data_IF_921576900110
#
_entry.id   IF_921576900110
#
_cell.length_a   1.000
_cell.length_b   1.000
_cell.length_c   1.000
_cell.angle_alpha   90.00
_cell.angle_beta   90.00
_cell.angle_gamma   90.00
#
_symmetry.space_group_name_H-M   'P 1'
#
loop_
_entity.id
_entity.type
_entity.pdbx_description
1 polymer ?
#
# COMPACT_ATOMS: atom_id res chain seq x y z
N UNK A 1 -30.73 16.83 -42.66
CA UNK A 1 -30.44 17.70 -41.84
C UNK A 1 -31.58 17.04 -40.85
N UNK A 2 -30.01 16.93 -40.03
CA UNK A 2 -30.46 16.39 -38.62
C UNK A 2 -29.18 17.06 -37.78
N UNK A 3 -29.24 17.77 -37.17
CA UNK A 3 -28.03 18.78 -36.24
C UNK A 3 -28.26 17.82 -34.88
N UNK A 4 -27.00 16.67 -35.19
CA UNK A 4 -27.08 16.25 -33.48
C UNK A 4 -25.93 17.22 -32.91
N UNK A 5 -26.69 16.98 -32.07
CA UNK A 5 -26.33 17.73 -30.75
C UNK A 5 -25.22 17.73 -30.14
N UNK A 6 -24.33 18.28 -29.75
CA UNK A 6 -22.91 18.85 -29.21
C UNK A 6 -22.93 19.02 -27.96
N UNK A 7 -23.90 18.82 -27.02
CA UNK A 7 -23.91 18.87 -25.68
C UNK A 7 -24.16 17.78 -24.57
N UNK A 8 -23.19 17.05 -24.36
CA UNK A 8 -22.73 16.58 -23.45
C UNK A 8 -20.77 16.34 -22.73
N UNK A 9 -20.52 18.22 -22.97
CA UNK A 9 -19.56 18.01 -22.38
C UNK A 9 -19.96 19.00 -20.75
N UNK A 10 -20.84 18.59 -19.87
CA UNK A 10 -21.88 18.97 -18.92
C UNK A 10 -20.37 19.06 -17.70
N UNK A 11 -20.29 19.84 -17.34
CA UNK A 11 -19.35 20.61 -15.91
C UNK A 11 -18.35 19.55 -15.47
N UNK A 12 -17.17 20.09 -16.08
CA UNK A 12 -15.92 18.86 -15.28
C UNK A 12 -16.30 19.19 -14.05
N UNK A 13 -16.86 18.29 -13.18
CA UNK A 13 -16.75 18.27 -11.42
C UNK A 13 -15.52 17.57 -11.15
N UNK A 14 -14.67 18.43 -10.62
CA UNK A 14 -13.45 18.09 -10.16
C UNK A 14 -13.74 17.47 -8.85
N UNK A 15 -13.07 16.17 -8.77
CA UNK A 15 -13.47 15.06 -7.36
C UNK A 15 -13.04 16.04 -5.78
N UNK A 16 -12.86 16.02 -5.05
CA UNK A 16 -12.91 16.27 -3.73
C UNK A 16 -11.05 15.83 -3.57
N UNK A 17 -11.32 14.24 -3.88
CA UNK A 17 -10.34 13.47 -3.44
C UNK A 17 -10.01 12.79 -4.34
N UNK A 18 -8.87 12.41 -5.19
CA UNK A 18 -8.14 11.67 -6.14
C UNK A 18 -6.90 10.43 -5.29
N UNK A 19 -7.49 8.90 -5.57
CA UNK A 19 -6.86 7.97 -4.47
C UNK A 19 -5.88 7.35 -5.79
N UNK A 20 -4.69 7.00 -5.62
CA UNK A 20 -4.23 6.53 -6.47
C UNK A 20 -2.97 5.25 -5.57
N UNK A 21 -2.05 4.22 -5.94
CA UNK A 21 -1.87 3.18 -5.77
C UNK A 21 -0.59 3.56 -6.29
N UNK A 22 0.55 3.33 -5.10
CA UNK A 22 1.81 3.92 -5.27
C UNK A 22 2.90 2.80 -6.24
N UNK A 23 3.08 1.80 -5.69
CA UNK A 23 3.58 1.52 -6.42
C UNK A 23 3.70 0.40 -7.90
N UNK A 24 4.14 0.36 -8.61
CA UNK A 24 4.26 0.59 -10.70
C UNK A 24 2.24 1.30 -10.93
N UNK A 25 2.29 2.41 -10.26
CA UNK A 25 1.46 3.42 -10.86
C UNK A 25 2.33 4.50 -10.65
N UNK A 26 2.61 5.47 -9.53
CA UNK A 26 2.74 6.43 -9.44
C UNK A 26 4.35 6.63 -9.47
N UNK A 27 5.21 5.18 -9.23
CA UNK A 27 6.63 5.55 -9.36
C UNK A 27 6.77 3.61 -9.40
N UNK A 28 7.69 3.32 -9.99
CA UNK A 28 8.44 1.98 -10.34
C UNK A 28 8.58 1.65 -8.65
N UNK A 29 8.11 0.20 -8.31
CA UNK A 29 8.31 -0.36 -7.13
C UNK A 29 9.55 0.07 -6.60
N UNK A 30 8.97 0.28 -5.36
CA UNK A 30 10.29 0.88 -4.28
C UNK A 30 11.11 1.54 -4.53
N UNK A 31 10.64 2.43 -5.67
CA UNK A 31 11.77 3.65 -6.10
C UNK A 31 11.01 4.93 -5.84
N UNK A 32 11.84 5.88 -5.80
CA UNK A 32 11.36 7.67 -5.45
C UNK A 32 10.27 7.75 -7.04
N UNK A 33 9.33 8.45 -6.69
CA UNK A 33 8.26 9.34 -6.95
C UNK A 33 9.41 10.05 -8.23
N UNK A 34 9.01 10.01 -9.91
CA UNK A 34 9.82 10.56 -10.96
C UNK A 34 9.52 11.95 -10.49
N UNK A 35 10.32 13.00 -11.04
CA UNK A 35 10.32 14.54 -10.87
C UNK A 35 9.08 15.08 -11.62
N UNK A 36 8.54 14.50 -12.51
CA UNK A 36 7.51 14.57 -13.96
C UNK A 36 6.84 14.03 -13.02
N UNK A 37 6.26 13.06 -12.40
CA UNK A 37 5.42 12.52 -11.30
C UNK A 37 4.83 13.56 -10.34
N UNK A 38 6.58 13.87 -9.39
CA UNK A 38 6.19 14.53 -8.43
C UNK A 38 5.36 16.11 -8.98
N UNK A 39 5.94 16.65 -10.10
CA UNK A 39 5.04 18.32 -10.74
C UNK A 39 3.46 17.67 -10.56
N UNK A 40 3.12 16.53 -11.85
CA UNK A 40 1.86 16.19 -12.07
C UNK A 40 1.15 15.97 -10.13
N UNK A 41 1.26 15.51 -9.46
CA UNK A 41 1.09 15.62 -8.18
C UNK A 41 0.80 17.19 -7.12
N UNK A 42 1.87 17.54 -7.59
CA UNK A 42 1.82 19.10 -7.02
C UNK A 42 1.13 20.09 -7.92
N UNK A 43 0.60 20.01 -8.83
CA UNK A 43 -0.55 20.87 -9.74
C UNK A 43 -2.08 19.97 -8.94
N UNK A 44 -1.98 19.02 -8.82
CA UNK A 44 -3.13 18.29 -8.39
C UNK A 44 -3.43 18.65 -6.98
N UNK A 45 -2.34 18.86 -6.16
CA UNK A 45 -2.58 19.49 -4.56
C UNK A 45 -3.33 20.81 -5.12
N UNK A 46 -3.05 21.41 -5.67
CA UNK A 46 -3.83 22.59 -5.97
C UNK A 46 -5.31 22.93 -6.20
N UNK A 47 -6.01 21.79 -6.78
CA UNK A 47 -7.39 21.52 -7.12
C UNK A 47 -7.49 20.69 -6.28
N UNK A 48 -7.50 19.50 -6.08
CA UNK A 48 -8.12 18.39 -5.13
C UNK A 48 -6.91 17.79 -4.22
N UNK A 49 -7.66 16.83 -3.20
CA UNK A 49 -6.96 16.23 -2.23
C UNK A 49 -6.52 15.34 -2.59
N UNK A 50 -5.25 14.32 -2.55
CA UNK A 50 -4.53 13.48 -2.96
C UNK A 50 -4.39 12.41 -1.93
N UNK A 51 -4.75 11.68 -1.97
CA UNK A 51 -4.65 9.90 -1.36
C UNK A 51 -3.39 9.19 -2.40
N UNK A 52 -2.31 8.53 -1.44
CA UNK A 52 -1.53 7.79 -1.98
C UNK A 52 -1.72 6.91 -0.81
N UNK A 53 -2.12 5.20 -1.95
CA UNK A 53 -2.18 4.20 -0.60
C UNK A 53 -1.33 2.84 -1.19
N UNK A 54 -0.41 2.35 -0.02
CA UNK A 54 0.08 1.15 -0.69
C UNK A 54 0.43 0.13 0.27
N UNK A 55 0.87 -1.59 0.13
CA UNK A 55 0.98 -2.51 1.33
C UNK A 55 2.34 -1.87 2.17
N UNK A 56 3.31 -0.87 1.55
CA UNK A 56 4.56 -0.14 2.25
C UNK A 56 4.54 0.10 3.33
N UNK A 57 5.11 0.28 4.43
CA UNK A 57 5.63 1.32 5.95
C UNK A 57 5.24 2.72 5.15
N UNK A 58 5.18 3.56 6.51
CA UNK A 58 5.13 4.60 6.37
C UNK A 58 7.02 5.55 6.04
N UNK A 59 7.62 4.87 6.41
CA UNK A 59 9.26 5.23 6.20
C UNK A 59 8.63 4.88 4.32
N UNK A 60 8.71 4.07 3.97
CA UNK A 60 8.60 3.74 2.58
C UNK A 60 7.74 5.23 1.80
N UNK A 61 6.90 5.34 1.91
CA UNK A 61 6.17 6.31 1.88
C UNK A 61 6.97 7.62 1.70
N UNK A 62 7.72 8.12 3.00
CA UNK A 62 8.57 9.12 3.26
C UNK A 62 9.73 9.18 2.50
N UNK A 63 10.08 8.15 2.18
CA UNK A 63 11.38 8.19 0.80
C UNK A 63 11.00 8.24 -0.55
N UNK A 64 10.14 7.34 -0.57
CA UNK A 64 9.61 7.41 -1.75
C UNK A 64 8.51 8.63 -2.28
N UNK A 65 7.53 9.32 -1.45
CA UNK A 65 6.85 10.30 -1.81
C UNK A 65 7.39 11.67 -1.08
N UNK A 66 7.28 11.45 0.22
CA UNK A 66 7.38 12.79 0.52
C UNK A 66 8.70 13.86 0.64
N UNK A 67 9.98 12.81 0.31
CA UNK A 67 11.16 13.56 -0.24
C UNK A 67 11.05 13.49 -1.48
N UNK A 68 9.90 13.40 -2.49
CA UNK A 68 10.10 13.82 -3.75
C UNK A 68 9.37 14.93 -3.72
N UNK A 69 8.32 16.13 -3.07
CA UNK A 69 7.27 16.62 -2.93
C UNK A 69 7.78 17.49 -1.63
N UNK A 70 9.08 17.96 -0.92
CA UNK A 70 9.37 18.06 0.17
C UNK A 70 8.68 20.14 -0.04
N UNK A 71 8.68 20.52 -1.52
CA UNK A 71 8.74 21.87 -1.44
C UNK A 71 7.42 22.14 -1.71
N UNK A 72 6.41 21.42 -2.05
CA UNK A 72 5.34 21.44 -2.63
C UNK A 72 4.35 22.36 -1.18
N UNK A 73 3.66 23.29 -1.82
CA UNK A 73 2.78 24.12 -1.23
C UNK A 73 2.11 23.82 -0.56
N UNK A 74 1.14 22.72 -0.92
CA UNK A 74 -0.13 22.31 -0.53
C UNK A 74 0.09 20.60 -0.18
N UNK A 75 1.16 20.37 0.96
CA UNK A 75 1.08 19.01 1.19
C UNK A 75 -0.33 18.71 2.39
N UNK A 76 -0.56 19.78 3.07
CA UNK A 76 -1.71 19.61 3.87
C UNK A 76 -3.16 18.65 3.31
N UNK A 77 -3.14 18.87 1.69
CA UNK A 77 -4.06 17.76 0.96
C UNK A 77 -3.85 16.65 0.34
N UNK A 78 -2.67 16.27 0.89
CA UNK A 78 -2.11 14.69 0.75
C UNK A 78 -2.11 13.94 1.72
N UNK A 79 -2.62 12.98 1.54
CA UNK A 79 -3.15 11.68 2.70
C UNK A 79 -2.04 10.80 2.33
N UNK A 80 -1.68 10.00 3.04
CA UNK A 80 -0.84 8.54 3.13
C UNK A 80 -1.62 7.77 3.93
N UNK A 81 -1.76 7.11 3.40
CA UNK A 81 -2.39 5.48 3.71
C UNK A 81 -1.30 4.18 3.36
N UNK A 82 -0.53 4.25 4.62
CA UNK A 82 0.38 2.83 4.69
C UNK A 82 -0.03 1.44 5.23
N UNK A 83 0.01 0.47 4.85
CA UNK A 83 -0.26 -1.14 5.38
C UNK A 83 -1.28 -1.06 4.77
N UNK A 84 -1.59 -0.54 3.58
CA UNK A 84 -3.03 -0.95 3.15
C UNK A 84 -4.65 -0.03 3.42
N UNK A 85 -4.01 1.27 3.62
CA UNK A 85 -4.82 1.93 4.53
C UNK A 85 -5.14 1.93 6.45
N UNK A 86 -4.46 0.53 7.10
CA UNK A 86 -4.37 0.49 8.39
C UNK A 86 -4.02 1.63 9.08
N UNK A 87 -3.19 1.62 8.46
CA UNK A 87 -2.41 3.53 9.09
C UNK A 87 -2.69 4.76 8.06
N UNK A 88 -3.00 5.81 8.76
CA UNK A 88 -3.09 6.93 8.12
C UNK A 88 -2.60 8.40 8.47
N UNK A 89 -1.31 9.17 7.33
CA UNK A 89 -0.97 10.33 8.14
C UNK A 89 -1.13 11.29 7.26
N UNK A 90 -0.97 12.56 7.96
CA UNK A 90 -1.42 13.39 7.59
C UNK A 90 -0.20 14.81 7.52
N UNK A 91 0.08 15.96 6.69
CA UNK A 91 0.89 16.89 7.26
C UNK A 91 0.25 17.66 7.78
N UNK A 92 0.49 18.04 8.84
CA UNK A 92 0.07 19.39 9.92
C UNK A 92 0.61 20.34 10.11
N UNK A 93 0.93 21.48 10.18
CA UNK A 93 1.81 22.52 10.40
C UNK A 93 3.17 22.11 9.73
N UNK A 94 3.43 21.52 8.53
CA UNK A 94 4.92 21.27 8.08
C UNK A 94 5.18 19.73 8.38
N UNK A 95 4.38 19.21 9.60
CA UNK A 95 4.82 18.07 9.96
C UNK A 95 3.92 17.01 9.72
N UNK A 96 4.65 15.50 9.61
CA UNK A 96 4.07 14.13 9.32
C UNK A 96 3.10 13.83 10.65
N UNK A 97 1.94 13.55 10.81
CA UNK A 97 1.30 13.05 11.78
C UNK A 97 0.51 12.00 11.31
N UNK A 98 1.07 10.97 12.41
CA UNK A 98 -0.36 9.95 12.16
C UNK A 98 -1.24 9.95 13.00
N UNK A 99 -2.50 9.55 12.06
CA UNK A 99 -3.77 10.36 12.64
C UNK A 99 -4.53 9.26 13.13
N UNK A 100 -4.48 8.37 12.44
CA UNK A 100 -4.94 6.65 13.40
C UNK A 100 -3.89 5.61 13.23
N UNK A 101 -4.15 4.43 13.73
CA UNK A 101 -3.46 2.95 13.60
C UNK A 101 -4.39 1.96 13.49
N UNK A 102 -5.28 1.28 12.74
CA UNK A 102 -5.59 0.03 13.23
C UNK A 102 -4.62 -1.03 13.55
N UNK A 103 -4.03 -0.80 14.46
CA UNK A 103 -3.08 -2.15 15.42
C UNK A 103 -3.67 -3.42 15.58
N UNK A 104 -2.81 -4.18 15.52
CA UNK A 104 -3.32 -6.00 15.86
C UNK A 104 -2.74 -5.87 17.38
N UNK A 105 -3.59 -6.46 18.02
CA UNK A 105 -3.68 -7.01 19.72
C UNK A 105 -2.49 -7.76 19.59
N UNK A 106 -1.36 -7.89 20.55
CA UNK A 106 -0.76 -8.94 20.52
C UNK A 106 -0.97 -10.62 20.44
N UNK A 107 -1.76 -11.01 21.06
CA UNK A 107 -2.84 -12.05 20.60
C UNK A 107 -2.94 -12.41 19.22
N UNK A 108 -3.81 -11.24 18.38
CA UNK A 108 -4.27 -11.48 16.64
C UNK A 108 -2.37 -11.43 15.97
N UNK A 109 -1.75 -10.46 16.60
CA UNK A 109 -0.12 -11.19 16.08
C UNK A 109 0.18 -12.16 15.86
N UNK A 110 0.19 -12.62 17.23
CA UNK A 110 1.21 -14.19 17.72
C UNK A 110 0.17 -14.96 16.75
N UNK A 111 -1.19 -15.13 16.77
CA UNK A 111 -1.78 -16.00 16.12
C UNK A 111 -1.68 -16.11 14.54
N UNK A 112 -1.63 -14.97 13.81
CA UNK A 112 -1.48 -14.61 12.51
C UNK A 112 0.09 -14.57 12.41
N UNK A 113 1.33 -14.63 13.13
CA UNK A 113 2.25 -15.20 12.53
C UNK A 113 2.84 -16.75 12.82
N UNK A 114 2.40 -17.21 13.60
CA UNK A 114 1.98 -18.82 13.69
C UNK A 114 1.18 -19.34 12.73
N UNK A 115 -0.02 -18.80 12.45
CA UNK A 115 -0.60 -19.49 11.49
C UNK A 115 -0.47 -19.62 9.64
N UNK A 116 0.80 -18.08 9.65
CA UNK A 116 1.49 -17.77 8.70
C UNK A 116 2.39 -18.71 8.40
N UNK A 117 3.73 -18.82 9.46
CA UNK A 117 4.84 -20.44 9.79
C UNK A 117 4.02 -20.99 9.27
N UNK A 118 3.53 -22.14 9.99
CA UNK A 118 2.91 -23.29 9.87
C UNK A 118 2.47 -23.36 8.23
N UNK A 119 1.72 -22.24 7.98
CA UNK A 119 1.18 -22.42 6.15
C UNK A 119 2.89 -22.32 5.43
N UNK A 120 3.58 -21.49 5.60
CA UNK A 120 5.22 -21.31 4.74
C UNK A 120 5.64 -22.62 4.69
N UNK A 121 5.73 -23.37 6.61
CA UNK A 121 6.68 -24.21 6.12
C UNK A 121 5.74 -25.81 5.22
N UNK A 122 4.50 -25.74 5.53
CA UNK A 122 3.86 -26.72 5.19
C UNK A 122 3.59 -26.68 3.02
N UNK A 123 3.78 -25.62 2.45
CA UNK A 123 4.38 -25.32 1.57
C UNK A 123 5.48 -25.37 1.04
N UNK A 124 6.26 -25.77 1.72
CA UNK A 124 8.32 -25.41 1.61
C UNK A 124 8.51 -24.04 1.38
N UNK A 125 8.19 -23.47 1.78
CA UNK A 125 7.88 -21.44 1.24
C UNK A 125 8.60 -21.03 2.27
N UNK A 126 8.88 -21.54 3.64
CA UNK A 126 9.97 -21.33 4.72
C UNK A 126 11.30 -21.31 4.70
N UNK A 127 11.96 -20.28 4.81
CA UNK A 127 13.39 -20.44 4.54
C UNK A 127 13.88 -19.89 5.68
N UNK A 128 15.28 -21.07 6.21
CA UNK A 128 16.05 -20.89 7.59
C UNK A 128 17.02 -20.11 7.61
N UNK A 129 17.75 -19.68 6.03
CA UNK A 129 18.55 -18.87 5.79
C UNK A 129 18.18 -17.59 5.15
N UNK A 130 17.80 -16.47 6.05
CA UNK A 130 17.49 -15.31 5.17
C UNK A 130 18.60 -13.96 5.48
N UNK A 131 18.47 -12.88 4.93
CA UNK A 131 18.78 -11.74 4.63
C UNK A 131 18.26 -10.88 5.52
N UNK A 132 16.92 -10.96 6.22
CA UNK A 132 15.97 -10.24 7.16
C UNK A 132 14.93 -11.19 8.06
N UNK A 133 14.18 -10.64 8.70
CA UNK A 133 13.40 -11.36 9.25
C UNK A 133 12.06 -11.80 7.91
N UNK A 134 11.72 -13.13 8.33
CA UNK A 134 11.09 -14.28 7.44
C UNK A 134 9.78 -13.74 8.07
N UNK A 135 9.32 -13.06 8.73
CA UNK A 135 7.76 -12.81 9.13
C UNK A 135 7.92 -10.90 9.47
N UNK A 136 7.71 -9.77 9.05
CA UNK A 136 7.75 -8.36 9.45
C UNK A 136 6.32 -8.08 10.31
N UNK A 137 6.45 -7.94 11.54
CA UNK A 137 5.08 -7.14 11.86
C UNK A 137 5.13 -5.60 11.47
N UNK A 138 4.02 -5.22 11.30
CA UNK A 138 3.83 -3.71 10.30
C UNK A 138 2.85 -3.25 11.60
N UNK A 139 2.75 -3.47 12.44
CA UNK A 139 1.94 -3.07 13.49
C UNK A 139 0.07 -3.10 13.15
N UNK A 140 0.10 -2.78 12.13
CA UNK A 140 -1.46 -3.46 11.88
C UNK A 140 -1.73 -4.40 10.49
N UNK A 141 -0.56 -5.32 10.29
CA UNK A 141 -0.11 -6.00 9.48
C UNK A 141 1.04 -7.01 9.89
N UNK A 142 1.13 -8.58 9.36
CA UNK A 142 1.76 -9.52 9.25
C UNK A 142 2.27 -9.51 8.11
N UNK A 143 3.21 -9.23 7.78
CA UNK A 143 4.12 -9.73 6.21
C UNK A 143 4.77 -10.92 6.19
N UNK A 144 4.27 -11.39 4.58
CA UNK A 144 5.53 -12.77 4.81
C UNK A 144 6.06 -12.46 3.76
N UNK A 145 7.60 -11.83 3.70
CA UNK A 145 8.20 -11.33 2.13
C UNK A 145 8.97 -12.49 1.66
N UNK A 146 8.60 -12.89 0.48
CA UNK A 146 9.06 -13.93 -0.22
C UNK A 146 10.53 -13.63 -0.54
N UNK A 147 11.23 -12.65 -0.93
CA UNK A 147 12.61 -12.32 -0.80
C UNK A 147 13.44 -12.16 0.08
N UNK A 148 13.41 -12.65 0.74
CA UNK A 148 13.86 -12.62 2.03
C UNK A 148 15.28 -13.79 1.98
N UNK A 149 15.22 -14.65 1.16
CA UNK A 149 16.27 -15.61 1.13
C UNK A 149 17.60 -15.18 -0.08
N UNK A 150 17.29 -14.38 -0.75
CA UNK A 150 17.90 -13.26 -2.09
C UNK A 150 18.82 -12.20 -1.31
N UNK A 151 20.13 -11.94 -1.51
CA UNK A 151 20.84 -10.48 -1.53
C UNK A 151 19.62 -9.40 -2.08
N UNK A 152 20.35 -7.89 -2.13
CA UNK A 152 19.22 -6.57 -2.30
C UNK A 152 19.80 -6.38 -4.01
N UNK A 153 21.11 -7.04 -4.44
CA UNK A 153 21.19 -7.11 -5.84
C UNK A 153 20.54 -8.00 -6.56
N UNK A 154 20.37 -8.61 -6.09
CA UNK A 154 19.90 -10.00 -6.76
C UNK A 154 18.16 -9.81 -7.28
N UNK A 155 17.41 -9.13 -6.76
CA UNK A 155 16.24 -8.76 -6.49
C UNK A 155 15.03 -8.40 -7.81
N UNK A 156 15.88 -7.91 -8.82
CA UNK A 156 15.31 -6.95 -9.74
C UNK A 156 14.74 -8.10 -10.89
N UNK A 157 15.33 -9.09 -11.22
CA UNK A 157 15.53 -9.14 -12.48
C UNK A 157 14.67 -10.70 -13.34
N UNK A 158 13.94 -11.38 -12.10
CA UNK A 158 12.67 -12.39 -12.46
C UNK A 158 11.35 -12.03 -12.23
N UNK A 159 10.94 -12.15 -13.10
CA UNK A 159 9.37 -11.80 -13.18
C UNK A 159 8.56 -12.76 -12.03
N UNK A 160 7.43 -12.54 -11.22
CA UNK A 160 6.70 -13.57 -10.44
C UNK A 160 6.07 -14.50 -10.97
N UNK A 161 6.50 -15.60 -10.61
CA UNK A 161 5.54 -17.04 -11.41
C UNK A 161 4.34 -16.83 -9.98
N UNK A 162 3.28 -16.49 -10.47
CA UNK A 162 1.68 -16.56 -10.14
C UNK A 162 1.51 -16.65 -8.78
N UNK A 163 0.83 -15.73 -8.61
CA UNK A 163 -0.01 -15.38 -7.42
C UNK A 163 -0.69 -16.65 -7.38
N UNK A 164 -0.95 -17.73 -8.37
CA UNK A 164 -1.75 -18.74 -7.61
C UNK A 164 -1.27 -20.17 -6.34
N UNK A 165 -0.21 -19.76 -5.99
CA UNK A 165 0.40 -20.79 -4.59
C UNK A 165 0.28 -19.37 -3.48
N UNK A 166 0.17 -18.60 -3.60
CA UNK A 166 0.08 -17.59 -2.13
C UNK A 166 -1.71 -17.58 -2.07
N UNK A 167 -2.66 -18.12 -3.09
CA UNK A 167 -3.97 -18.10 -3.06
C UNK A 167 -3.99 -19.55 -2.28
N UNK A 168 -3.60 -20.67 -2.43
CA UNK A 168 -4.05 -21.58 -1.49
C UNK A 168 -3.56 -21.79 0.31
N UNK A 169 -2.47 -20.86 0.23
CA UNK A 169 -2.11 -20.84 1.50
C UNK A 169 -3.43 -19.82 2.32
N UNK A 170 -3.95 -18.57 1.98
CA UNK A 170 -5.16 -17.91 2.19
C UNK A 170 -6.07 -18.68 2.15
N UNK A 171 -6.62 -19.51 1.04
CA UNK A 171 -7.88 -19.95 1.08
C UNK A 171 -7.99 -21.32 2.17
N UNK A 172 -6.80 -22.07 2.55
CA UNK A 172 -6.92 -22.65 3.91
C UNK A 172 -6.57 -21.82 5.18
N UNK A 173 -6.23 -20.57 5.33
CA UNK A 173 -6.73 -19.73 6.19
C UNK A 173 -7.94 -19.22 6.49
N UNK A 174 -8.53 -18.80 5.25
CA UNK A 174 -9.74 -18.60 5.17
C UNK A 174 -11.34 -19.36 6.26
N UNK A 175 -10.80 -20.20 7.18
CA UNK A 175 -11.43 -21.10 8.46
C UNK A 175 -11.36 -20.04 9.29
N UNK A 176 -10.66 -19.37 9.32
CA UNK A 176 -10.97 -18.18 10.67
C UNK A 176 -11.14 -16.57 9.73
N UNK A 177 -11.83 -16.14 9.87
CA UNK A 177 -12.46 -14.60 9.15
C UNK A 177 -11.71 -13.09 9.56
N UNK A 178 -10.89 -13.77 10.40
CA UNK A 178 -9.72 -12.50 11.02
C UNK A 178 -8.43 -12.97 10.09
N UNK A 179 -7.93 -13.84 9.35
CA UNK A 179 -6.96 -13.55 9.15
C UNK A 179 -7.01 -12.81 7.69
N UNK A 180 -8.80 -13.22 7.12
CA UNK A 180 -8.12 -12.40 5.93
C UNK A 180 -8.47 -10.73 5.54
N UNK A 181 -8.77 -10.09 6.76
CA UNK A 181 -7.95 -8.28 6.84
C UNK A 181 -6.92 -8.46 6.70
N UNK A 182 -6.46 -9.00 7.37
CA UNK A 182 -4.64 -8.97 7.04
C UNK A 182 -4.01 -9.60 5.86
N UNK A 183 -4.61 -10.56 5.08
CA UNK A 183 -3.81 -11.18 4.26
C UNK A 183 -4.34 -10.93 2.46
N UNK A 184 -5.58 -10.00 2.59
CA UNK A 184 -6.28 -9.16 1.29
C UNK A 184 -6.29 -7.95 1.39
N UNK A 185 -5.72 -7.31 2.46
CA UNK A 185 -5.81 -5.75 2.98
C UNK A 185 -7.01 -5.98 2.76
N UNK A 186 -8.02 -6.03 3.76
CA UNK A 186 -9.65 -5.97 3.93
C UNK A 186 -10.04 -4.27 4.42
N UNK A 187 -10.43 -3.68 3.12
CA UNK A 187 -11.17 -2.18 2.96
C UNK A 187 -11.80 -2.28 4.15
N UNK A 188 -11.73 -1.54 5.09
CA UNK A 188 -12.84 -0.94 6.28
C UNK A 188 -14.21 -0.93 5.56
N UNK A 189 -15.14 -1.22 6.83
CA UNK A 189 -16.24 -1.48 6.06
C UNK A 189 -17.19 -0.47 5.25
N UNK A 190 -16.85 0.85 5.53
CA UNK A 190 -17.28 1.80 4.71
C UNK A 190 -16.50 2.04 3.61
N UNK A 191 -15.98 1.31 3.51
CA UNK A 191 -15.49 1.58 1.59
C UNK A 191 -15.73 0.50 0.76
N UNK A 192 -17.41 0.46 0.31
CA UNK A 192 -18.39 -0.16 -0.58
C UNK A 192 -17.61 -0.11 -2.28
N UNK A 193 -16.85 -1.05 -2.86
CA UNK A 193 -16.25 -0.96 -4.16
C UNK A 193 -17.70 -0.86 -5.04
#
# INVERSE_FOLDING_TARGET
MREHSSALYSSRVIPELVAFDLDDTLAPSKTRLPQEMARIIVRLLDRTSVCVISGGQFGQFRTQVVEALVDAPRLDRLHLLPACGTQYYRCVDGEWQRIYVEALTDDEKSRAMEAVETCARDLGLWEEHTWGPVLEDRESQITFPRWVSRPPSTRRKRGIPAATRSLNCVRRLLGSSLILRCALGGLPPWISL
#
